data_IF_271924575532
#
_entry.id   IF_271924575532
#
_cell.length_a   1.000
_cell.length_b   1.000
_cell.length_c   1.000
_cell.angle_alpha   90.00
_cell.angle_beta   90.00
_cell.angle_gamma   90.00
#
_symmetry.space_group_name_H-M   'P 1'
#
loop_
_entity.id
_entity.type
_entity.pdbx_description
1 polymer ?
#
# COMPACT_ATOMS: atom_id res chain seq x y z
N UNK A 1 -21.58 4.06 34.47
CA UNK A 1 -20.49 5.15 35.13
C UNK A 1 -19.47 4.63 35.91
N UNK A 2 -20.07 3.63 36.70
CA UNK A 2 -19.52 2.65 37.69
C UNK A 2 -18.48 1.97 37.02
N UNK A 3 -18.81 1.43 36.03
CA UNK A 3 -17.32 0.36 35.16
C UNK A 3 -16.27 1.28 35.31
N UNK A 4 -16.25 2.38 34.91
CA UNK A 4 -15.23 3.34 34.80
C UNK A 4 -14.73 3.98 36.43
N UNK A 5 -15.32 3.53 37.09
CA UNK A 5 -14.28 3.72 38.66
C UNK A 5 -13.48 2.46 38.79
N UNK A 6 -13.91 1.25 38.38
CA UNK A 6 -13.05 0.69 38.46
C UNK A 6 -11.52 0.61 38.27
N UNK A 7 -10.29 0.15 39.00
CA UNK A 7 -9.07 0.29 38.96
C UNK A 7 -8.99 -0.57 37.61
N UNK A 8 -9.23 -2.08 37.82
CA UNK A 8 -8.66 -3.11 37.07
C UNK A 8 -9.72 -2.85 35.93
N UNK A 9 -10.61 -1.95 35.29
CA UNK A 9 -11.16 -2.03 34.35
C UNK A 9 -10.18 -0.98 33.39
N UNK A 10 -9.91 0.37 34.50
CA UNK A 10 -8.84 1.14 33.86
C UNK A 10 -7.85 0.32 33.19
N UNK A 11 -7.28 -0.16 33.80
CA UNK A 11 -5.82 -1.37 33.48
C UNK A 11 -6.25 -1.41 32.53
N UNK A 12 -7.57 -2.34 32.52
CA UNK A 12 -7.56 -2.82 30.94
C UNK A 12 -7.83 -2.40 29.58
N UNK A 13 -8.46 -1.22 29.86
CA UNK A 13 -8.82 -0.44 29.40
C UNK A 13 -6.87 0.67 28.55
N UNK A 14 -6.39 0.94 30.03
CA UNK A 14 -4.70 1.68 29.38
C UNK A 14 -4.09 0.01 28.35
N UNK A 15 -3.95 -1.09 29.04
CA UNK A 15 -3.58 -1.92 28.36
C UNK A 15 -4.15 -2.02 26.88
N UNK A 16 -5.37 -2.16 26.36
CA UNK A 16 -5.90 -2.11 25.58
C UNK A 16 -5.70 -1.23 24.57
N UNK A 17 -5.54 0.30 24.66
CA UNK A 17 -5.39 1.36 23.80
C UNK A 17 -4.45 2.41 24.26
N UNK A 18 -3.87 1.51 25.33
CA UNK A 18 -1.54 2.73 25.63
C UNK A 18 -1.02 1.41 25.77
N UNK A 19 -0.82 0.52 25.58
CA UNK A 19 0.10 -0.24 25.36
C UNK A 19 1.49 0.19 24.46
N UNK A 20 0.85 1.01 22.87
CA UNK A 20 1.99 1.55 22.17
C UNK A 20 2.43 2.70 22.90
N UNK A 21 1.86 3.46 23.58
CA UNK A 21 2.33 4.72 23.86
C UNK A 21 4.14 4.46 24.79
N UNK A 22 4.93 5.52 24.10
CA UNK A 22 6.05 5.76 25.16
C UNK A 22 6.04 6.06 26.18
N UNK A 23 5.03 7.10 26.62
CA UNK A 23 5.10 7.11 28.27
C UNK A 23 4.67 6.35 28.72
N UNK A 24 5.23 5.84 30.54
CA UNK A 24 4.60 5.43 31.69
C UNK A 24 3.34 5.76 31.84
N UNK A 25 2.47 4.73 31.84
CA UNK A 25 0.82 5.05 32.10
C UNK A 25 1.25 4.56 33.53
N UNK A 26 0.89 5.20 34.69
CA UNK A 26 0.19 4.55 35.67
C UNK A 26 -1.31 5.31 36.06
N UNK A 27 -2.23 4.49 36.87
CA UNK A 27 -3.21 4.42 37.27
C UNK A 27 -3.09 4.62 38.79
N UNK A 28 -3.93 5.78 39.17
CA UNK A 28 -3.61 6.40 40.53
C UNK A 28 -2.48 6.74 41.00
N UNK A 29 -2.45 5.77 42.26
CA UNK A 29 -1.08 6.07 43.11
C UNK A 29 -0.29 4.84 42.34
N UNK A 30 -0.57 3.77 42.00
CA UNK A 30 0.25 2.51 41.76
C UNK A 30 1.80 2.71 40.98
N UNK A 31 2.79 2.44 41.33
CA UNK A 31 3.84 2.27 41.31
C UNK A 31 4.24 1.38 40.25
N UNK A 32 3.25 0.36 39.60
CA UNK A 32 3.65 -0.33 38.56
C UNK A 32 2.80 0.20 37.09
N UNK A 33 3.72 0.29 36.33
CA UNK A 33 2.94 0.52 34.79
C UNK A 33 2.12 0.11 34.32
N UNK A 34 0.99 0.25 33.49
CA UNK A 34 0.11 0.03 33.49
C UNK A 34 0.21 -0.39 31.78
N UNK A 35 0.66 0.00 31.05
CA UNK A 35 1.37 0.34 29.53
C UNK A 35 2.71 -0.63 29.31
N UNK A 36 2.35 -1.38 28.52
CA UNK A 36 3.64 -1.86 27.64
C UNK A 36 4.61 -0.43 27.23
N UNK A 37 5.74 -0.98 26.78
CA UNK A 37 6.45 0.21 26.22
C UNK A 37 7.19 -0.35 25.00
N UNK A 38 6.53 -1.60 24.69
CA UNK A 38 7.44 -1.97 22.79
C UNK A 38 6.47 -1.69 22.34
N UNK A 39 7.05 -0.47 21.47
CA UNK A 39 6.19 -0.43 20.47
C UNK A 39 6.29 -1.27 19.15
N UNK A 40 4.77 -1.98 18.96
CA UNK A 40 4.18 -2.93 18.38
C UNK A 40 5.30 -3.11 16.92
N UNK A 41 5.69 -2.15 15.92
CA UNK A 41 6.84 -2.00 14.86
C UNK A 41 7.88 -2.70 15.14
N UNK A 42 8.76 -2.80 16.59
CA UNK A 42 9.67 -3.64 17.05
C UNK A 42 9.37 -4.62 17.88
N UNK A 43 8.35 -5.57 17.73
CA UNK A 43 8.16 -6.71 17.98
C UNK A 43 7.94 -8.01 16.88
N UNK A 44 8.80 -8.75 17.06
CA UNK A 44 8.33 -10.12 16.14
C UNK A 44 7.18 -9.55 14.95
N UNK A 45 7.05 -9.64 13.94
CA UNK A 45 5.73 -9.78 13.44
C UNK A 45 5.47 -11.82 13.38
N UNK A 46 5.42 -12.18 14.08
CA UNK A 46 5.05 -13.86 14.24
C UNK A 46 4.60 -13.79 16.06
N UNK A 47 4.87 -12.65 17.18
CA UNK A 47 4.57 -12.74 17.80
C UNK A 47 3.43 -11.50 18.11
N UNK A 48 2.71 -11.05 17.09
CA UNK A 48 2.07 -9.72 17.23
C UNK A 48 0.96 -10.11 16.93
N UNK A 49 -0.34 -10.01 17.21
CA UNK A 49 -1.28 -10.39 16.74
C UNK A 49 -2.39 -9.57 15.97
N UNK A 50 -3.29 -10.34 15.18
CA UNK A 50 -3.93 -9.66 14.41
C UNK A 50 -4.61 -8.51 14.99
N UNK A 51 -5.52 -8.86 16.50
CA UNK A 51 -5.80 -6.88 17.08
C UNK A 51 -5.21 -6.42 17.68
N UNK A 52 -3.58 -6.33 17.88
CA UNK A 52 -3.22 -5.57 18.31
C UNK A 52 -2.49 -5.03 16.55
N UNK A 53 -2.69 -5.35 15.95
CA UNK A 53 -2.76 -4.50 14.21
C UNK A 53 -3.49 -3.47 14.08
N UNK A 54 -4.92 -4.39 14.35
CA UNK A 54 -5.82 -3.54 14.38
C UNK A 54 -6.40 -2.36 15.21
N UNK A 55 -5.98 -2.60 16.40
CA UNK A 55 -6.22 -1.27 17.61
C UNK A 55 -4.59 -0.27 17.41
N UNK A 56 -3.88 -0.83 16.98
CA UNK A 56 -2.61 0.14 16.49
C UNK A 56 -3.42 0.77 15.23
N UNK A 57 -4.13 0.16 14.17
CA UNK A 57 -4.34 1.26 13.42
C UNK A 57 -5.23 2.43 13.88
N UNK A 58 -6.44 1.67 13.91
CA UNK A 58 -7.16 2.69 14.93
C UNK A 58 -6.73 3.83 15.69
N UNK A 59 -5.77 3.63 16.59
CA UNK A 59 -5.15 4.48 17.40
C UNK A 59 -4.24 5.58 16.34
N UNK A 60 -3.61 5.13 15.78
CA UNK A 60 -2.93 6.14 14.27
C UNK A 60 -3.67 6.87 13.39
N UNK A 61 -5.02 6.01 12.79
CA UNK A 61 -5.74 7.14 11.99
C UNK A 61 -7.15 7.44 12.59
N UNK A 62 -7.77 6.95 13.81
CA UNK A 62 -8.71 7.34 13.94
C UNK A 62 -9.96 6.77 12.84
N UNK A 63 -9.21 5.53 12.33
CA UNK A 63 -10.34 5.06 11.65
C UNK A 63 -10.82 3.78 12.27
N UNK A 64 -12.38 3.81 12.65
CA UNK A 64 -12.60 2.27 12.87
C UNK A 64 -13.08 0.86 12.26
N UNK A 65 -13.04 1.61 10.62
CA UNK A 65 -13.13 0.72 9.71
C UNK A 65 -11.80 -0.25 9.80
N UNK A 66 -11.65 -1.31 9.65
CA UNK A 66 -10.01 -2.28 9.59
C UNK A 66 -9.27 -1.58 7.96
N UNK A 67 -7.97 -1.85 7.82
CA UNK A 67 -7.07 -1.95 7.04
C UNK A 67 -7.74 -3.33 5.90
N UNK A 68 -7.29 -2.85 4.96
CA UNK A 68 -7.58 -3.65 3.75
C UNK A 68 -6.28 -5.22 4.18
N UNK A 69 -5.16 -4.49 4.70
CA UNK A 69 -3.65 -5.14 5.08
C UNK A 69 -2.67 -4.39 6.06
N UNK A 70 -1.96 -4.94 6.29
CA UNK A 70 -0.85 -4.85 6.50
C UNK A 70 0.79 -5.06 6.33
N UNK A 71 1.32 -4.27 6.50
CA UNK A 71 2.75 -5.39 6.11
C UNK A 71 3.90 -4.45 7.46
N UNK A 72 4.04 -5.55 8.31
CA UNK A 72 5.10 -5.08 9.37
C UNK A 72 6.22 -6.09 8.97
N UNK A 73 7.60 -4.92 8.46
CA UNK A 73 8.88 -5.37 8.08
C UNK A 73 9.40 -5.02 9.49
N UNK A 74 10.44 -5.87 9.60
CA UNK A 74 11.93 -5.56 10.26
C UNK A 74 12.92 -6.04 9.47
N UNK A 75 13.75 -5.04 9.12
CA UNK A 75 14.99 -5.31 8.53
C UNK A 75 16.48 -5.10 9.17
N UNK A 76 17.40 -5.70 9.20
CA UNK A 76 18.66 -5.54 9.80
C UNK A 76 19.73 -5.16 9.36
N UNK A 77 19.60 -5.79 7.66
CA UNK A 77 20.61 -5.33 6.69
C UNK A 77 19.96 -4.51 5.40
N UNK A 78 20.82 -3.39 4.79
CA UNK A 78 21.85 -2.97 4.89
C UNK A 78 22.21 -1.98 5.69
N UNK A 79 20.51 -1.47 6.53
CA UNK A 79 20.33 -0.71 7.42
C UNK A 79 18.66 -1.22 8.27
N UNK A 80 19.37 -1.23 9.64
CA UNK A 80 18.36 -1.23 10.87
C UNK A 80 17.15 -0.67 10.47
N UNK A 81 15.68 -1.37 10.17
CA UNK A 81 14.93 -0.60 10.03
C UNK A 81 13.51 -1.44 10.44
N UNK A 82 12.58 -0.96 11.46
CA UNK A 82 11.37 -0.99 11.63
C UNK A 82 10.11 -0.20 10.90
N UNK A 83 9.60 -1.00 10.41
CA UNK A 83 8.32 -0.29 9.79
C UNK A 83 6.68 -1.29 9.89
N UNK A 84 6.28 -0.46 10.40
CA UNK A 84 4.17 -0.76 10.45
C UNK A 84 3.41 0.10 9.19
N UNK A 85 3.22 -0.76 8.34
CA UNK A 85 2.33 0.11 7.20
C UNK A 85 1.15 -0.62 7.25
N UNK A 86 0.30 0.01 6.83
CA UNK A 86 -1.46 -0.34 6.79
C UNK A 86 -2.04 0.80 5.30
N UNK A 87 -2.41 -0.72 4.08
CA UNK A 87 -3.26 -0.04 3.00
C UNK A 87 -4.58 -0.03 4.04
N UNK A 88 -5.41 1.50 4.23
CA UNK A 88 -6.74 1.84 4.58
C UNK A 88 -8.11 1.25 3.19
N UNK A 89 -9.02 1.04 3.99
CA UNK A 89 -10.34 0.24 3.08
C UNK A 89 -10.81 1.48 2.14
N UNK A 90 -10.27 2.89 2.85
CA UNK A 90 -10.48 4.15 1.31
C UNK A 90 -9.46 5.16 1.67
N UNK A 91 -8.94 5.46 0.44
CA UNK A 91 -8.00 6.13 0.23
C UNK A 91 -8.54 7.71 0.79
N UNK A 92 -9.25 7.87 1.15
CA UNK A 92 -10.22 9.54 1.51
C UNK A 92 -10.23 9.42 3.33
N UNK A 93 -10.23 10.95 3.47
CA UNK A 93 -9.95 11.45 4.36
C UNK A 93 -11.37 10.62 5.52
N UNK A 94 -11.14 10.00 6.33
CA UNK A 94 -12.83 9.98 7.36
C UNK A 94 -12.90 11.45 7.81
N UNK A 95 -14.19 11.89 8.21
CA UNK A 95 -14.19 12.98 8.34
C UNK A 95 -13.56 13.33 10.25
N UNK A 96 -13.02 12.20 10.96
CA UNK A 96 -12.21 12.31 12.40
C UNK A 96 -11.16 11.99 11.81
N UNK A 97 -10.63 12.44 10.58
CA UNK A 97 -9.11 11.50 10.29
C UNK A 97 -7.95 12.52 11.13
N UNK A 98 -7.17 11.84 11.95
CA UNK A 98 -6.02 12.28 12.20
C UNK A 98 -5.22 12.93 11.34
N UNK A 99 -5.04 12.31 10.10
CA UNK A 99 -3.83 12.29 8.93
C UNK A 99 -4.44 13.99 8.24
N UNK A 100 -3.12 15.11 8.44
CA UNK A 100 -3.52 16.27 8.02
C UNK A 100 -2.96 16.52 6.69
N UNK A 101 -1.68 15.50 6.13
CA UNK A 101 -1.01 15.42 5.20
C UNK A 101 -0.83 14.28 4.60
N UNK A 102 0.01 14.03 3.62
CA UNK A 102 0.31 12.57 3.07
C UNK A 102 1.82 12.18 3.61
N UNK A 103 2.13 11.11 3.93
CA UNK A 103 3.44 10.57 4.59
C UNK A 103 2.98 9.97 5.75
N UNK A 104 4.47 9.12 6.19
CA UNK A 104 4.68 7.71 7.31
C UNK A 104 5.01 9.30 8.47
N UNK A 105 4.71 8.55 9.48
CA UNK A 105 5.78 8.75 10.66
C UNK A 105 7.01 8.17 11.06
N UNK A 106 8.02 9.42 10.81
CA UNK A 106 9.08 9.37 11.04
C UNK A 106 9.48 8.55 12.58
N UNK A 107 10.00 7.61 12.75
CA UNK A 107 11.19 7.55 13.95
C UNK A 107 12.77 7.36 13.74
N UNK A 108 13.52 8.17 14.79
CA UNK A 108 14.81 7.40 14.59
C UNK A 108 15.37 6.99 16.11
N UNK A 109 15.61 6.03 15.89
CA UNK A 109 15.74 5.26 17.68
C UNK A 109 14.70 5.27 18.99
N UNK A 110 13.62 5.51 18.27
CA UNK A 110 12.40 5.61 19.18
C UNK A 110 12.14 6.93 19.62
N UNK A 111 12.49 7.93 18.62
CA UNK A 111 11.98 9.10 18.82
C UNK A 111 11.52 9.64 17.41
N UNK A 112 10.59 10.37 18.23
CA UNK A 112 9.71 10.99 16.55
C UNK A 112 10.10 12.22 15.99
N UNK A 113 10.94 12.22 14.66
CA UNK A 113 11.52 12.72 14.11
C UNK A 113 10.15 14.42 13.49
N UNK A 114 9.46 13.40 12.46
CA UNK A 114 8.89 13.69 11.67
C UNK A 114 7.21 13.38 11.42
N UNK A 115 5.99 13.80 11.66
CA UNK A 115 4.61 13.13 11.75
C UNK A 115 4.64 12.94 9.98
N UNK A 116 4.75 13.79 9.01
CA UNK A 116 4.26 13.32 7.70
C UNK A 116 5.71 13.34 6.83
N UNK A 117 6.14 12.67 6.41
CA UNK A 117 6.83 12.46 5.84
C UNK A 117 7.05 11.37 4.28
N UNK A 118 6.89 12.49 3.61
CA UNK A 118 6.40 12.39 1.99
C UNK A 118 7.24 11.40 1.24
N UNK A 119 8.56 11.61 1.36
CA UNK A 119 10.46 10.95 1.50
C UNK A 119 9.91 9.91 1.43
N UNK A 120 9.10 9.02 2.10
CA UNK A 120 9.47 7.42 2.49
C UNK A 120 8.85 6.87 1.21
N UNK A 121 8.08 7.13 0.50
CA UNK A 121 6.98 6.45 -0.39
C UNK A 121 7.20 7.10 -1.54
N UNK A 122 7.13 6.69 -2.51
CA UNK A 122 6.59 7.13 -4.21
C UNK A 122 5.32 8.07 -4.20
N UNK A 123 5.29 9.20 -4.86
CA UNK A 123 3.65 9.61 -4.91
C UNK A 123 2.66 8.78 -5.07
N UNK A 124 3.06 7.62 -5.90
CA UNK A 124 2.24 7.13 -6.00
C UNK A 124 1.27 5.92 -5.06
N UNK A 125 2.30 5.88 -4.05
CA UNK A 125 1.89 5.08 -2.74
C UNK A 125 1.51 5.75 -1.67
N UNK A 126 1.09 7.18 -2.00
CA UNK A 126 0.61 8.16 -1.03
C UNK A 126 -0.64 7.82 -0.08
N UNK A 127 -1.24 6.96 -0.78
CA UNK A 127 -2.50 6.00 0.53
C UNK A 127 -1.94 5.47 1.64
N UNK A 128 -0.76 5.02 2.02
CA UNK A 128 -0.52 3.78 2.62
C UNK A 128 -0.16 4.98 3.82
N UNK A 129 -0.65 4.13 5.07
CA UNK A 129 -0.73 5.43 6.67
C UNK A 129 0.36 3.75 6.91
N UNK A 130 1.26 4.86 8.72
CA UNK A 130 2.37 3.97 9.08
C UNK A 130 3.13 4.40 9.47
N UNK A 131 4.28 3.49 10.46
CA UNK A 131 4.90 4.02 11.19
C UNK A 131 6.39 3.30 10.64
N UNK A 132 7.25 3.63 10.35
CA UNK A 132 8.83 3.82 9.95
C UNK A 132 10.24 4.70 11.17
N UNK A 133 11.06 3.80 11.74
CA UNK A 133 11.83 3.82 12.59
C UNK A 133 12.81 3.00 12.32
N UNK A 134 13.78 3.71 12.03
CA UNK A 134 15.22 3.59 11.24
C UNK A 134 16.09 4.26 12.26
N UNK A 135 17.15 2.98 12.82
CA UNK A 135 18.37 3.38 13.90
C UNK A 135 19.59 3.84 13.11
N UNK A 136 19.66 3.92 12.61
CA UNK A 136 20.69 4.59 11.61
C UNK A 136 20.61 5.87 11.18
N UNK A 137 19.86 6.27 11.50
CA UNK A 137 18.91 7.63 11.06
C UNK A 137 19.31 8.87 12.14
N UNK A 138 20.60 9.58 12.27
CA UNK A 138 20.34 10.37 13.15
C UNK A 138 19.43 11.53 14.10
N UNK A 139 19.74 11.90 15.50
CA UNK A 139 18.42 12.45 15.65
C UNK A 139 18.05 14.07 15.39
N UNK A 140 19.46 14.31 14.57
CA UNK A 140 18.99 15.95 14.70
C UNK A 140 18.97 16.39 13.39
N UNK A 141 18.02 15.75 12.42
CA UNK A 141 17.69 16.16 11.36
C UNK A 141 16.87 16.86 11.16
N UNK A 142 17.03 17.26 10.58
CA UNK A 142 15.76 18.80 9.77
C UNK A 142 14.78 18.41 9.02
N UNK A 143 13.91 18.63 8.53
CA UNK A 143 12.98 18.61 7.60
C UNK A 143 14.14 18.87 6.08
N UNK A 144 14.67 19.84 5.58
CA UNK A 144 14.97 19.70 4.58
C UNK A 144 16.28 18.71 4.43
N UNK A 145 17.09 18.55 5.68
CA UNK A 145 18.06 17.50 5.38
C UNK A 145 17.23 15.87 5.05
N UNK A 146 16.25 15.64 5.47
CA UNK A 146 15.59 14.69 5.02
C UNK A 146 15.59 14.33 3.46
N UNK A 147 14.71 15.32 2.73
CA UNK A 147 14.62 15.37 1.69
C UNK A 147 16.14 15.02 1.07
N UNK A 148 16.99 15.18 0.77
CA UNK A 148 18.31 15.13 0.13
C UNK A 148 19.18 13.51 0.68
N UNK A 149 18.53 13.42 1.99
CA UNK A 149 19.69 12.41 2.92
C UNK A 149 19.74 10.88 1.94
N UNK A 150 21.03 10.66 1.83
CA UNK A 150 20.83 8.87 1.48
C UNK A 150 20.39 7.92 1.89
N UNK A 151 20.21 7.96 3.29
CA UNK A 151 19.31 6.90 3.94
C UNK A 151 18.13 6.80 3.99
N UNK A 152 17.39 8.03 3.81
CA UNK A 152 15.90 8.54 3.29
C UNK A 152 15.84 7.81 1.95
N UNK A 153 16.09 8.01 0.95
CA UNK A 153 16.69 7.62 -0.49
C UNK A 153 16.57 6.17 -0.19
N UNK A 154 17.29 5.22 0.66
CA UNK A 154 17.89 4.13 0.74
C UNK A 154 16.15 3.41 1.33
N UNK A 155 15.81 3.81 2.77
CA UNK A 155 14.78 3.20 3.37
C UNK A 155 13.43 3.64 2.28
N UNK A 156 13.58 4.54 1.63
CA UNK A 156 12.03 4.62 0.32
C UNK A 156 12.04 3.27 -0.39
N UNK A 157 13.60 3.19 -1.39
CA UNK A 157 13.21 2.16 -2.39
C UNK A 157 13.06 0.57 -1.25
N UNK A 158 13.59 0.31 -0.20
CA UNK A 158 13.17 -1.11 0.81
C UNK A 158 11.58 -0.93 0.67
N UNK A 159 11.14 0.33 1.43
CA UNK A 159 9.41 -0.01 1.82
C UNK A 159 8.91 0.23 0.43
N UNK A 160 9.52 0.60 -0.76
CA UNK A 160 8.70 0.65 -1.62
C UNK A 160 8.49 -1.32 -2.24
N UNK A 161 9.66 -1.36 -2.23
CA UNK A 161 9.52 -3.11 -2.73
C UNK A 161 8.86 -3.62 -1.93
N UNK A 162 9.11 -3.30 -0.46
CA UNK A 162 8.17 -4.56 0.39
C UNK A 162 6.32 -4.24 0.08
N UNK A 163 6.22 -2.77 -0.30
CA UNK A 163 4.65 -2.79 -0.60
C UNK A 163 4.64 -3.69 -2.25
N UNK A 164 4.98 -3.38 -3.23
CA UNK A 164 4.91 -4.40 -4.12
C UNK A 164 4.91 -5.54 -3.57
N UNK A 165 5.87 -6.44 -3.10
CA UNK A 165 5.89 -7.55 -2.45
C UNK A 165 4.94 -8.22 -1.55
N UNK A 166 4.29 -7.41 -1.46
CA UNK A 166 3.07 -7.38 -0.76
C UNK A 166 1.88 -7.63 -1.51
N UNK A 167 1.87 -6.71 -2.05
CA UNK A 167 0.65 -6.30 -3.11
C UNK A 167 0.74 -7.79 -3.60
N UNK A 168 1.82 -8.05 -4.71
CA UNK A 168 1.59 -9.53 -5.32
C UNK A 168 1.87 -10.65 -4.78
N UNK A 169 1.79 -10.59 -3.03
CA UNK A 169 1.23 -11.50 -2.66
C UNK A 169 -0.31 -11.50 -2.31
N UNK A 170 -0.59 -10.66 -2.06
CA UNK A 170 -2.31 -10.58 -1.94
C UNK A 170 -2.78 -11.37 -3.59
N UNK A 171 -1.98 -10.81 -4.49
CA UNK A 171 -3.08 -10.92 -5.93
C UNK A 171 -3.13 -12.35 -6.36
N UNK A 172 -1.46 -12.93 -5.86
CA UNK A 172 -1.37 -14.52 -5.90
C UNK A 172 -1.91 -15.44 -4.86
N UNK A 173 -2.66 -15.03 -3.40
CA UNK A 173 -3.10 -16.41 -2.62
C UNK A 173 -4.28 -15.79 -2.38
N UNK A 174 -5.10 -14.16 -2.33
CA UNK A 174 -6.86 -13.58 -2.18
C UNK A 174 -6.63 -13.16 -3.20
N UNK A 175 -7.51 -13.61 -4.40
CA UNK A 175 -8.03 -12.78 -5.63
C UNK A 175 -9.37 -11.56 -5.17
N UNK A 176 -10.14 -11.82 -4.14
CA UNK A 176 -11.02 -10.89 -3.67
C UNK A 176 -10.30 -9.90 -3.12
N UNK A 177 -9.28 -10.11 -1.69
CA UNK A 177 -8.66 -8.99 -1.08
C UNK A 177 -7.89 -8.20 -2.43
N UNK A 178 -7.43 -8.37 -3.66
CA UNK A 178 -6.80 -7.66 -4.75
C UNK A 178 -7.47 -7.40 -5.14
N UNK A 179 -8.76 -7.65 -5.92
CA UNK A 179 -9.83 -7.08 -6.45
C UNK A 179 -10.43 -5.48 -5.89
N UNK A 180 -10.60 -6.02 -4.47
CA UNK A 180 -11.03 -4.61 -3.39
C UNK A 180 -10.04 -3.86 -3.69
N UNK A 181 -8.50 -4.17 -3.29
CA UNK A 181 -7.89 -3.35 -3.34
C UNK A 181 -7.58 -2.44 -5.34
N UNK A 182 -7.64 -3.35 -5.61
CA UNK A 182 -7.55 -2.62 -7.65
C UNK A 182 -8.92 -1.77 -7.45
N UNK A 183 -9.84 -2.04 -7.63
CA UNK A 183 -11.12 -1.07 -7.49
C UNK A 183 -11.31 0.12 -6.83
N UNK A 184 -10.17 0.23 -5.45
CA UNK A 184 -10.29 1.73 -4.92
C UNK A 184 -8.69 2.40 -5.40
N UNK A 185 -7.64 1.31 -5.96
CA UNK A 185 -6.04 2.14 -5.56
C UNK A 185 -5.88 1.75 -7.05
N UNK A 186 -6.13 1.45 -8.21
CA UNK A 186 -6.01 1.22 -9.75
C UNK A 186 -5.52 2.48 -9.82
N UNK A 187 -6.02 3.54 -10.06
CA UNK A 187 -5.33 4.75 -10.50
C UNK A 187 -3.96 5.26 -9.89
N UNK A 188 -4.00 4.85 -8.32
CA UNK A 188 -2.29 5.22 -8.01
C UNK A 188 -1.07 4.50 -8.42
N UNK A 189 -2.03 3.40 -9.09
CA UNK A 189 -0.63 2.42 -9.52
C UNK A 189 -0.31 2.69 -10.72
N UNK A 190 -1.66 2.87 -12.16
CA UNK A 190 -1.42 3.55 -13.05
C UNK A 190 -0.24 5.18 -13.27
N UNK A 191 -1.02 6.01 -12.10
CA UNK A 191 -0.26 7.15 -11.87
C UNK A 191 1.32 6.84 -11.83
N UNK A 192 1.65 6.01 -11.08
CA UNK A 192 3.03 5.70 -10.78
C UNK A 192 4.13 5.42 -12.36
N UNK A 193 2.99 4.07 -12.77
CA UNK A 193 3.59 4.10 -14.26
C UNK A 193 3.24 5.08 -15.17
N UNK A 194 2.97 6.13 -15.16
CA UNK A 194 3.06 7.35 -16.04
C UNK A 194 3.78 7.93 -15.68
N UNK A 195 4.13 8.21 -14.13
CA UNK A 195 5.08 9.73 -13.69
C UNK A 195 6.22 8.87 -13.06
N UNK A 196 6.61 7.50 -13.06
CA UNK A 196 7.55 7.29 -12.51
C UNK A 196 9.12 7.46 -12.94
N UNK A 197 9.93 8.03 -12.48
CA UNK A 197 10.89 8.03 -13.48
C UNK A 197 12.00 6.81 -13.73
N UNK A 198 11.99 5.94 -12.70
CA UNK A 198 12.65 4.76 -12.50
C UNK A 198 11.60 3.43 -11.89
N UNK A 199 12.33 2.35 -12.18
CA UNK A 199 11.40 1.26 -11.72
C UNK A 199 10.28 1.06 -11.96
N UNK A 200 9.44 1.72 -13.06
CA UNK A 200 8.11 1.71 -13.18
C UNK A 200 7.74 0.37 -13.65
N UNK A 201 8.19 -0.82 -14.25
CA UNK A 201 8.34 -2.30 -14.55
C UNK A 201 7.57 -2.87 -13.61
N UNK A 202 8.14 -2.48 -12.03
CA UNK A 202 8.21 -3.38 -10.83
C UNK A 202 6.44 -3.08 -10.92
N UNK A 203 5.80 -2.39 -11.60
CA UNK A 203 4.52 -2.40 -11.08
C UNK A 203 3.49 -3.23 -12.12
N UNK A 204 3.86 -3.74 -13.19
CA UNK A 204 3.47 -3.79 -14.41
C UNK A 204 2.39 -5.53 -13.99
N UNK A 205 3.14 -6.18 -12.84
CA UNK A 205 2.75 -7.47 -12.37
C UNK A 205 1.22 -7.51 -11.32
N UNK A 206 1.39 -6.17 -11.34
CA UNK A 206 -0.06 -5.86 -10.14
C UNK A 206 -1.24 -5.22 -10.82
N UNK A 207 -0.74 -4.88 -12.71
CA UNK A 207 -1.82 -4.22 -13.04
C UNK A 207 -2.74 -5.38 -13.22
N UNK A 208 -4.29 -4.91 -13.42
CA UNK A 208 -5.61 -5.72 -13.50
C UNK A 208 -6.48 -4.87 -15.03
N UNK A 209 -6.96 -6.13 -15.45
CA UNK A 209 -7.56 -5.68 -16.85
C UNK A 209 -8.84 -6.28 -16.81
N UNK A 210 -10.08 -6.11 -17.97
CA UNK A 210 -10.95 -6.69 -18.48
C UNK A 210 -10.71 -6.86 -19.41
N UNK A 211 -11.13 -8.00 -20.61
CA UNK A 211 -10.28 -8.14 -21.71
C UNK A 211 -11.87 -8.54 -22.65
N UNK A 212 -11.88 -8.81 -24.19
CA UNK A 212 -12.58 -9.16 -24.69
C UNK A 212 -13.57 -10.57 -24.60
N UNK A 213 -12.40 -11.34 -23.99
CA UNK A 213 -12.72 -12.69 -23.82
C UNK A 213 -12.81 -12.94 -22.61
N UNK A 214 -12.29 -11.51 -21.15
CA UNK A 214 -12.95 -11.95 -19.67
C UNK A 214 -13.55 -10.37 -19.67
N UNK A 215 -14.97 -10.48 -19.28
CA UNK A 215 -15.39 -9.10 -18.90
C UNK A 215 -16.21 -9.41 -18.36
N UNK A 216 -16.41 -10.19 -17.22
CA UNK A 216 -16.87 -10.34 -16.17
C UNK A 216 -16.07 -10.44 -14.39
N UNK A 217 -14.80 -10.77 -14.64
CA UNK A 217 -13.58 -10.63 -13.99
C UNK A 217 -12.50 -9.55 -14.43
N UNK A 218 -11.29 -9.62 -13.73
CA UNK A 218 -10.24 -8.96 -13.75
C UNK A 218 -9.04 -10.22 -14.42
N UNK A 219 -8.18 -9.77 -15.02
CA UNK A 219 -7.08 -10.22 -15.90
C UNK A 219 -5.61 -9.82 -15.58
N UNK A 220 -4.68 -10.20 -14.75
CA UNK A 220 -3.26 -9.84 -15.33
C UNK A 220 -2.77 -9.86 -16.24
N UNK A 221 -1.96 -9.22 -16.59
CA UNK A 221 -0.94 -9.02 -17.92
C UNK A 221 -0.35 -10.77 -18.56
N UNK A 222 -0.06 -11.76 -17.24
CA UNK A 222 0.34 -12.92 -17.04
C UNK A 222 -1.04 -14.18 -17.69
N UNK A 223 -2.01 -13.34 -17.44
CA UNK A 223 -2.98 -14.24 -17.90
C UNK A 223 -3.44 -14.12 -18.97
N UNK A 224 -3.44 -12.87 -19.42
CA UNK A 224 -3.34 -12.62 -20.90
C UNK A 224 -2.27 -13.53 -21.51
N UNK A 225 -1.10 -13.45 -21.89
CA UNK A 225 0.33 -14.17 -22.34
C UNK A 225 0.09 -15.40 -22.05
N UNK A 226 -1.00 -15.73 -21.02
CA UNK A 226 -1.04 -17.43 -21.27
C UNK A 226 -2.31 -17.68 -21.86
N UNK A 227 -3.10 -16.70 -22.48
CA UNK A 227 -4.32 -17.05 -23.26
C UNK A 227 -3.48 -16.66 -24.85
N UNK A 228 -2.73 -16.06 -25.24
CA UNK A 228 -2.34 -15.73 -26.03
C UNK A 228 -2.31 -16.76 -27.54
N UNK A 229 -2.59 -16.50 -28.22
CA UNK A 229 -2.10 -17.62 -29.57
C UNK A 229 -1.00 -17.58 -29.78
N UNK A 230 -0.45 -19.16 -30.25
CA UNK A 230 0.65 -19.43 -30.94
C UNK A 230 1.23 -18.49 -31.78
N UNK A 231 2.68 -18.04 -31.89
CA UNK A 231 3.20 -17.02 -33.00
C UNK A 231 2.30 -15.48 -32.51
N UNK A 232 1.99 -15.32 -31.90
CA UNK A 232 0.99 -14.06 -31.57
C UNK A 232 2.83 -13.10 -30.72
N UNK A 233 2.91 -11.98 -31.21
CA UNK A 233 3.71 -11.03 -30.90
C UNK A 233 3.56 -9.77 -29.88
N UNK A 234 2.32 -9.54 -29.82
CA UNK A 234 1.98 -8.29 -29.16
C UNK A 234 0.70 -8.15 -28.46
N UNK A 235 0.66 -7.52 -27.46
CA UNK A 235 -0.33 -6.95 -26.82
C UNK A 235 -1.60 -6.34 -27.49
N UNK A 236 -2.74 -6.91 -27.54
CA UNK A 236 -3.89 -6.30 -27.87
C UNK A 236 -4.44 -5.01 -27.12
N UNK A 237 -4.66 -4.28 -27.80
CA UNK A 237 -5.51 -3.60 -26.50
C UNK A 237 -6.75 -2.22 -27.14
N UNK A 238 -7.62 -1.58 -26.77
CA UNK A 238 -8.47 -0.74 -26.72
C UNK A 238 -8.95 -0.10 -25.86
N UNK A 239 -8.73 1.56 -26.31
CA UNK A 239 -8.82 2.84 -25.38
C UNK A 239 -10.28 3.16 -25.82
N UNK A 240 -10.97 3.22 -24.57
CA UNK A 240 -12.85 4.02 -25.14
C UNK A 240 -13.11 4.58 -23.52
N UNK A 241 -13.97 5.36 -23.58
CA UNK A 241 -14.71 6.29 -22.50
C UNK A 241 -15.39 5.33 -21.38
N UNK A 242 -16.36 4.41 -22.18
CA UNK A 242 -17.06 2.93 -21.24
C UNK A 242 -16.49 1.92 -21.96
N UNK A 243 -17.41 0.99 -20.93
CA UNK A 243 -17.19 -0.42 -21.48
C UNK A 243 -18.18 -1.16 -22.57
N UNK A 244 -18.59 -0.14 -22.28
CA UNK A 244 -20.33 -0.84 -23.51
C UNK A 244 -19.84 -0.41 -25.42
N UNK A 245 -19.30 1.25 -25.16
CA UNK A 245 -18.71 1.31 -26.48
C UNK A 245 -17.56 0.53 -27.24
N UNK A 246 -16.87 0.50 -25.85
CA UNK A 246 -15.38 -0.53 -26.10
C UNK A 246 -15.77 -1.45 -26.75
N UNK A 247 -16.62 -2.67 -26.06
CA UNK A 247 -16.60 -4.01 -26.81
C UNK A 247 -17.46 -3.91 -28.10
N UNK A 248 -18.20 -2.69 -28.55
CA UNK A 248 -18.85 -2.66 -29.79
C UNK A 248 -18.35 -1.86 -30.86
N UNK A 249 -17.11 -1.32 -30.32
CA UNK A 249 -16.27 -1.27 -31.29
C UNK A 249 -15.98 -2.06 -32.97
N UNK A 250 -16.07 -1.14 -33.47
CA UNK A 250 -15.63 -1.51 -34.85
C UNK A 250 -14.48 -2.51 -35.55
N UNK A 251 -13.46 -1.26 -34.45
CA UNK A 251 -12.06 -2.11 -34.36
C UNK A 251 -11.59 -3.35 -33.65
N UNK A 252 -12.72 -3.66 -33.27
CA UNK A 252 -12.28 -5.02 -32.66
C UNK A 252 -12.82 -6.24 -33.59
N UNK A 253 -13.44 -6.18 -34.85
CA UNK A 253 -14.08 -6.71 -35.67
C UNK A 253 -12.64 -7.54 -36.09
N UNK A 254 -11.82 -7.42 -36.56
CA UNK A 254 -10.76 -8.32 -37.19
C UNK A 254 -10.16 -9.27 -35.77
N UNK A 255 -10.03 -8.81 -35.19
CA UNK A 255 -10.01 -9.90 -33.98
C UNK A 255 -10.93 -10.41 -33.15
N UNK A 256 -11.80 -10.29 -33.03
CA UNK A 256 -12.80 -11.27 -32.73
C UNK A 256 -12.92 -12.10 -33.75
N UNK A 257 -12.94 -11.70 -35.31
CA UNK A 257 -12.88 -12.65 -36.14
C UNK A 257 -11.78 -13.67 -36.39
N UNK A 258 -10.91 -13.29 -35.36
CA UNK A 258 -9.66 -14.20 -35.65
C UNK A 258 -8.82 -14.69 -34.42
N UNK A 259 -10.01 -14.34 -33.45
CA UNK A 259 -10.17 -14.76 -31.96
C UNK A 259 -9.24 -14.61 -31.33
N UNK A 260 -8.45 -13.11 -31.53
CA UNK A 260 -7.35 -12.92 -30.56
C UNK A 260 -8.02 -11.89 -29.35
N UNK A 261 -7.71 -11.77 -28.22
CA UNK A 261 -7.91 -11.40 -26.65
C UNK A 261 -7.38 -9.81 -27.12
N UNK A 262 -8.30 -8.72 -26.68
CA UNK A 262 -7.82 -7.39 -26.30
C UNK A 262 -8.21 -6.92 -25.25
N UNK A 263 -7.25 -6.41 -24.66
CA UNK A 263 -7.56 -5.73 -23.55
C UNK A 263 -8.65 -4.21 -23.01
N UNK A 264 -9.03 -4.63 -22.61
CA UNK A 264 -9.92 -3.10 -22.39
C UNK A 264 -9.56 -1.80 -21.59
N UNK A 265 -9.58 -0.75 -22.02
CA UNK A 265 -9.38 0.00 -21.39
C UNK A 265 -10.37 0.98 -21.14
N UNK A 266 -10.98 1.36 -20.18
CA UNK A 266 -11.92 2.23 -19.86
C UNK A 266 -11.85 3.52 -18.70
N UNK A 267 -10.64 3.82 -18.10
CA UNK A 267 -10.30 4.60 -17.50
C UNK A 267 -9.69 5.72 -17.79
N UNK A 268 -9.80 7.36 -17.49
CA UNK A 268 -9.13 8.31 -18.01
C UNK A 268 -7.37 7.96 -17.98
N UNK A 269 -6.95 7.33 -16.17
CA UNK A 269 -5.34 7.15 -16.51
C UNK A 269 -5.17 5.86 -17.26
N UNK A 270 -5.50 5.68 -18.00
CA UNK A 270 -4.90 4.13 -18.92
C UNK A 270 -4.32 4.89 -20.04
N UNK A 271 -4.91 5.94 -20.30
CA UNK A 271 -4.20 7.00 -21.67
C UNK A 271 -2.09 7.53 -21.36
N UNK A 272 -2.50 7.95 -19.88
CA UNK A 272 -1.81 8.25 -19.79
C UNK A 272 -0.79 7.26 -18.99
N UNK A 273 -0.97 6.03 -18.75
CA UNK A 273 -0.03 4.90 -18.71
C UNK A 273 0.13 4.12 -19.19
N UNK A 274 -0.23 4.07 -20.71
CA UNK A 274 0.17 3.62 -21.88
C UNK A 274 1.24 4.35 -22.73
N UNK A 275 1.61 5.91 -22.06
CA UNK A 275 2.58 6.39 -22.84
C UNK A 275 3.81 5.69 -22.41
N UNK A 276 3.62 5.50 -21.04
CA UNK A 276 5.08 4.41 -20.77
C UNK A 276 5.12 2.97 -20.61
N UNK A 277 3.50 1.94 -20.67
CA UNK A 277 3.57 1.28 -20.76
C UNK A 277 3.43 0.49 -21.98
N UNK A 278 4.79 0.20 -22.47
CA UNK A 278 5.14 -0.05 -23.57
C UNK A 278 5.48 -1.44 -24.64
N UNK A 279 5.79 -2.59 -23.24
CA UNK A 279 6.01 -3.63 -23.53
C UNK A 279 5.64 -4.51 -21.66
N UNK A 280 5.71 -5.43 -22.25
CA UNK A 280 5.58 -6.70 -21.10
C UNK A 280 6.03 -7.80 -21.01
N UNK A 281 7.17 -8.53 -20.52
CA UNK A 281 7.87 -9.89 -20.92
C UNK A 281 7.90 -10.35 -22.40
N UNK A 282 8.55 -9.05 -23.11
CA UNK A 282 8.80 -8.87 -24.38
C UNK A 282 8.07 -8.78 -25.24
N UNK A 283 6.90 -8.78 -24.95
CA UNK A 283 5.48 -8.47 -26.26
C UNK A 283 5.24 -7.00 -25.71
N UNK A 284 5.33 -6.03 -27.35
CA UNK A 284 4.70 -4.83 -27.26
C UNK A 284 3.30 -4.92 -27.37
N UNK A 285 2.72 -3.53 -26.31
CA UNK A 285 1.73 -3.03 -26.38
C UNK A 285 1.23 -2.36 -28.16
N UNK A 286 -0.06 -2.57 -28.31
CA UNK A 286 -0.48 -2.08 -29.95
C UNK A 286 -2.05 -2.19 -29.90
#
# INVERSE_FOLDING_TARGET
AEEFARESRIHEIVKKHSDYVRYPIFVGDDEEQANRQVAIWRQSPREVKDEDYQEFYQHLTLDFEPPLEHIHTVVDAPLRLYALLYIPTNPEKNVFSLRKEDGLKLYARKILIQEYTTELLPKYFRFIQGVVDAEDLPLNVSRETIQSNPLIIRIRKILTSQVINKLEQIAKKDDELYEKFWNVYSNFLKEGIATAEDGREELYPLLRFKTTKVVDRLSSLNDYIGRMKAGQKKIYYILGDDETSVLQSPHLDYFNKHEYEVITFTNAMDSFMLINLREYEGFEFT
#
